data_IF_726347892693
#
_entry.id   IF_726347892693
#
_cell.length_a   1.000
_cell.length_b   1.000
_cell.length_c   1.000
_cell.angle_alpha   90.00
_cell.angle_beta   90.00
_cell.angle_gamma   90.00
#
_symmetry.space_group_name_H-M   'P 1'
#
loop_
_entity.id
_entity.type
_entity.pdbx_description
1 polymer ?
#
# COMPACT_ATOMS: atom_id res chain seq x y z
N UNK A 1 -25.36 37.96 15.38
CA UNK A 1 -23.86 36.64 15.96
C UNK A 1 -23.67 35.76 14.46
N UNK A 2 -22.71 35.98 13.78
CA UNK A 2 -22.22 35.58 12.33
C UNK A 2 -20.89 34.60 13.13
N UNK A 3 -21.22 33.71 12.59
CA UNK A 3 -20.21 32.48 12.78
C UNK A 3 -19.40 32.97 11.39
N UNK A 4 -17.84 32.83 11.44
CA UNK A 4 -17.13 33.20 10.83
C UNK A 4 -16.38 31.51 10.62
N UNK A 5 -16.74 30.56 9.14
CA UNK A 5 -16.33 29.51 8.87
C UNK A 5 -14.73 29.66 8.05
N UNK A 6 -13.89 29.63 8.83
CA UNK A 6 -12.55 29.37 8.49
C UNK A 6 -12.41 28.18 7.77
N UNK A 7 -12.86 28.15 6.23
CA UNK A 7 -11.87 27.14 5.04
C UNK A 7 -10.42 27.08 5.51
N UNK A 8 -9.97 26.43 5.87
CA UNK A 8 -8.37 25.52 5.54
C UNK A 8 -8.45 24.73 5.03
N UNK A 9 -8.33 25.26 3.46
CA UNK A 9 -7.74 24.23 2.74
C UNK A 9 -6.09 23.60 3.18
N UNK A 10 -6.09 22.79 3.23
CA UNK A 10 -4.87 22.39 4.12
C UNK A 10 -4.25 21.54 2.47
N UNK A 11 -3.64 22.10 1.90
CA UNK A 11 -2.45 21.14 0.91
C UNK A 11 -1.92 20.02 1.83
N UNK A 12 -2.66 18.99 1.26
CA UNK A 12 -1.99 17.85 1.76
C UNK A 12 -0.10 17.67 1.71
N UNK A 13 0.36 18.02 2.84
CA UNK A 13 1.76 17.30 2.64
C UNK A 13 2.05 15.67 2.58
N UNK A 14 2.62 15.42 1.67
CA UNK A 14 2.19 14.21 0.58
C UNK A 14 3.16 13.22 2.19
N UNK A 15 2.96 11.67 2.79
CA UNK A 15 2.89 11.11 3.73
C UNK A 15 4.06 10.44 3.44
N UNK A 16 5.05 10.23 4.29
CA UNK A 16 6.38 9.58 4.49
C UNK A 16 6.05 8.21 3.67
N UNK A 17 4.99 7.34 3.72
CA UNK A 17 4.40 6.18 3.08
C UNK A 17 4.39 6.48 1.51
N UNK A 18 3.92 8.18 0.91
CA UNK A 18 3.51 8.08 -0.31
C UNK A 18 4.78 8.57 -0.99
N UNK A 19 6.12 8.65 -0.02
CA UNK A 19 7.06 8.97 -1.02
C UNK A 19 7.87 7.80 -1.29
N UNK A 20 7.44 6.53 -0.13
CA UNK A 20 8.32 5.66 -0.22
C UNK A 20 7.88 4.73 -1.27
N UNK A 21 6.57 4.77 -1.10
CA UNK A 21 5.97 3.71 -2.17
C UNK A 21 6.03 4.37 -3.74
N UNK A 22 6.23 5.30 -3.91
CA UNK A 22 5.96 6.07 -5.21
C UNK A 22 7.63 6.16 -5.56
N UNK A 23 8.30 5.91 -5.17
CA UNK A 23 10.06 6.14 -5.16
C UNK A 23 9.91 4.04 -5.86
N UNK A 24 10.02 3.30 -4.58
CA UNK A 24 9.78 1.55 -5.10
C UNK A 24 8.98 1.26 -6.16
N UNK A 25 7.78 1.45 -5.86
CA UNK A 25 7.31 1.16 -7.42
C UNK A 25 7.16 1.98 -8.71
N UNK A 26 7.90 3.07 -8.65
CA UNK A 26 8.16 4.21 -9.61
C UNK A 26 9.37 3.14 -10.46
N UNK A 27 10.57 2.49 -10.45
CA UNK A 27 11.20 1.73 -10.75
C UNK A 27 10.85 1.04 -11.83
N UNK A 28 11.09 1.11 -13.17
CA UNK A 28 10.67 0.38 -14.58
C UNK A 28 10.85 -0.81 -14.83
N UNK A 29 11.74 -1.77 -13.92
CA UNK A 29 11.63 -3.20 -13.57
C UNK A 29 10.62 -3.69 -13.36
N UNK A 30 10.38 -3.07 -12.12
CA UNK A 30 9.10 -3.61 -11.19
C UNK A 30 7.59 -3.22 -11.94
N UNK A 31 7.73 -2.05 -12.51
CA UNK A 31 6.11 -1.98 -12.93
C UNK A 31 6.08 -2.85 -14.18
N UNK A 32 7.29 -3.39 -15.14
CA UNK A 32 7.12 -4.11 -16.33
C UNK A 32 7.16 -5.37 -15.45
N UNK A 33 7.35 -5.79 -14.45
CA UNK A 33 7.14 -7.27 -13.33
C UNK A 33 5.72 -6.82 -13.38
N UNK A 34 5.45 -6.51 -12.34
CA UNK A 34 3.58 -5.90 -12.22
C UNK A 34 2.85 -6.10 -13.76
N UNK A 35 3.15 -5.65 -14.71
CA UNK A 35 2.01 -5.42 -15.80
C UNK A 35 2.44 -7.01 -16.66
N UNK A 36 3.52 -7.38 -16.65
CA UNK A 36 3.99 -8.83 -16.56
C UNK A 36 3.33 -10.15 -16.03
N UNK A 37 3.04 -9.93 -14.61
CA UNK A 37 2.28 -11.05 -13.66
C UNK A 37 1.24 -10.70 -13.91
N UNK A 38 0.49 -9.77 -13.60
CA UNK A 38 -1.43 -9.19 -14.07
C UNK A 38 -1.49 -9.30 -15.63
N UNK A 39 -1.19 -9.33 -16.30
CA UNK A 39 -1.77 -8.81 -17.73
C UNK A 39 -1.14 -10.11 -18.46
N UNK A 40 0.30 -10.58 -18.40
CA UNK A 40 0.09 -11.90 -19.29
C UNK A 40 0.76 -13.18 -18.93
N UNK A 41 0.38 -12.88 -17.41
CA UNK A 41 0.55 -14.50 -16.41
C UNK A 41 2.19 -14.76 -16.46
N UNK A 42 2.67 -13.70 -15.59
CA UNK A 42 4.23 -13.64 -15.53
C UNK A 42 5.20 -13.81 -16.93
N UNK A 43 4.49 -13.62 -18.11
CA UNK A 43 5.19 -13.68 -19.53
C UNK A 43 6.28 -12.61 -19.43
N UNK A 44 7.26 -12.70 -20.41
CA UNK A 44 7.97 -11.75 -20.66
C UNK A 44 7.85 -11.04 -22.23
N UNK A 45 6.65 -10.19 -21.67
CA UNK A 45 6.10 -9.02 -22.56
C UNK A 45 6.52 -7.19 -22.91
N UNK A 46 6.65 -7.40 -21.41
CA UNK A 46 6.77 -6.08 -21.23
C UNK A 46 7.94 -5.68 -20.44
N UNK A 47 9.91 -5.16 -21.19
CA UNK A 47 10.91 -5.22 -20.52
C UNK A 47 10.82 -3.52 -20.14
N UNK A 48 11.94 -3.32 -18.83
CA UNK A 48 11.97 -2.54 -18.15
C UNK A 48 12.41 -0.56 -19.31
N UNK A 49 13.35 -1.55 -20.09
CA UNK A 49 13.31 0.09 -21.47
C UNK A 49 11.80 0.11 -22.26
N UNK A 50 10.53 -0.36 -21.92
CA UNK A 50 9.38 0.55 -22.61
C UNK A 50 8.73 0.95 -21.57
N UNK A 51 9.28 0.87 -20.25
CA UNK A 51 8.62 1.89 -19.14
C UNK A 51 9.14 2.99 -19.25
N UNK A 52 8.74 4.33 -19.90
CA UNK A 52 9.26 5.47 -20.07
C UNK A 52 8.28 6.56 -18.52
N UNK A 53 9.10 7.47 -18.17
CA UNK A 53 8.64 8.65 -16.97
C UNK A 53 7.94 9.79 -18.11
N UNK A 54 6.61 10.04 -17.50
CA UNK A 54 5.83 11.14 -17.98
C UNK A 54 6.76 12.36 -17.85
N UNK A 55 6.43 12.46 -18.99
CA UNK A 55 7.01 14.56 -18.65
C UNK A 55 6.76 15.55 -17.65
N UNK A 56 7.01 15.95 -16.81
CA UNK A 56 6.17 16.51 -15.48
C UNK A 56 6.23 17.73 -16.65
N UNK A 57 6.52 18.73 -17.50
CA UNK A 57 6.09 19.58 -17.87
C UNK A 57 4.75 19.23 -18.63
N UNK A 58 4.37 18.23 -18.92
CA UNK A 58 3.21 17.66 -19.97
C UNK A 58 1.96 17.76 -18.66
N UNK A 59 2.43 17.35 -17.72
CA UNK A 59 0.96 17.70 -16.43
C UNK A 59 1.67 19.22 -16.00
N UNK A 60 1.87 20.09 -15.88
CA UNK A 60 2.06 21.59 -15.53
C UNK A 60 1.35 22.38 -16.13
N UNK A 61 1.19 22.11 -18.02
CA UNK A 61 0.57 22.91 -18.51
C UNK A 61 -0.75 23.59 -18.95
N UNK A 62 -1.09 23.66 -17.62
CA UNK A 62 -2.74 23.63 -17.23
C UNK A 62 -2.78 25.09 -16.41
N UNK A 63 -2.12 26.22 -17.06
CA UNK A 63 -2.42 27.59 -16.16
C UNK A 63 -2.97 28.20 -17.41
N UNK A 64 -4.03 28.20 -17.96
CA UNK A 64 -4.81 29.20 -18.36
C UNK A 64 -5.27 30.50 -17.49
N UNK A 65 -4.56 31.74 -18.11
CA UNK A 65 -4.86 32.33 -16.81
C UNK A 65 -6.09 33.49 -17.10
N UNK A 66 -7.37 32.56 -17.58
CA UNK A 66 -8.73 33.79 -17.65
C UNK A 66 -9.95 32.58 -17.44
N UNK A 67 -9.74 31.36 -16.72
CA UNK A 67 -11.53 30.70 -16.78
C UNK A 67 -11.14 29.63 -15.71
N UNK A 68 -11.19 30.36 -14.17
CA UNK A 68 -11.60 29.47 -13.14
C UNK A 68 -13.09 28.62 -13.27
N UNK A 69 -12.52 27.27 -14.26
CA UNK A 69 -13.28 26.14 -13.91
C UNK A 69 -12.23 25.44 -13.12
N UNK A 70 -12.99 25.01 -11.93
CA UNK A 70 -12.11 23.88 -10.63
C UNK A 70 -12.27 22.77 -11.17
N UNK A 71 -11.06 22.32 -12.00
CA UNK A 71 -10.44 21.26 -12.60
C UNK A 71 -10.03 20.57 -11.62
N UNK A 72 -10.68 20.21 -10.76
CA UNK A 72 -10.18 19.01 -9.50
C UNK A 72 -8.91 18.30 -10.35
N UNK A 73 -7.72 18.50 -10.20
CA UNK A 73 -6.79 17.95 -10.85
C UNK A 73 -6.72 16.41 -9.91
N UNK A 74 -7.58 15.20 -10.59
CA UNK A 74 -7.38 14.42 -9.59
C UNK A 74 -5.69 13.64 -9.69
N UNK A 75 -4.90 13.88 -9.06
CA UNK A 75 -3.99 13.53 -9.10
C UNK A 75 -3.70 12.10 -9.15
N UNK A 76 -2.92 10.74 -9.61
CA UNK A 76 -2.85 9.62 -9.96
C UNK A 76 -1.77 9.65 -8.51
N UNK A 77 -1.15 8.27 -8.21
CA UNK A 77 -0.05 8.21 -7.14
C UNK A 77 1.00 8.07 -8.34
N UNK A 78 1.11 6.96 -8.90
CA UNK A 78 1.98 7.23 -10.18
C UNK A 78 1.72 6.80 -11.71
N UNK A 79 2.14 7.61 -12.80
CA UNK A 79 2.07 7.73 -13.79
C UNK A 79 3.17 7.12 -14.54
N UNK A 80 3.30 6.50 -16.03
CA UNK A 80 3.94 5.67 -16.88
C UNK A 80 3.44 5.73 -18.31
N UNK A 81 4.44 6.25 -19.47
CA UNK A 81 4.13 5.94 -20.54
C UNK A 81 4.67 3.75 -20.85
N UNK A 82 3.62 3.17 -21.15
CA UNK A 82 4.34 1.75 -21.64
C UNK A 82 4.15 2.05 -23.11
N UNK A 83 5.41 1.19 -23.75
CA UNK A 83 5.59 1.14 -25.06
C UNK A 83 5.43 -0.55 -25.42
N UNK A 84 4.28 -0.78 -26.39
CA UNK A 84 4.20 -2.19 -26.97
C UNK A 84 4.11 -1.79 -28.57
N UNK A 85 5.29 -2.27 -28.76
CA UNK A 85 6.05 -2.16 -30.32
C UNK A 85 5.98 -0.22 -30.54
N UNK A 86 4.95 -0.20 -31.77
CA UNK A 86 4.75 1.43 -32.06
C UNK A 86 3.46 1.67 -31.28
N UNK A 87 2.92 1.30 -29.99
CA UNK A 87 1.68 1.94 -29.62
C UNK A 87 2.06 1.89 -27.84
N UNK A 88 1.28 3.01 -27.11
CA UNK A 88 1.94 3.79 -26.67
C UNK A 88 0.53 3.81 -25.49
N UNK A 89 0.54 3.14 -24.14
CA UNK A 89 -0.58 3.08 -22.75
C UNK A 89 0.25 3.64 -21.98
N UNK A 90 -1.15 4.76 -21.77
CA UNK A 90 -0.63 4.92 -19.83
C UNK A 90 -1.00 4.04 -19.05
N UNK A 91 -0.01 3.71 -18.16
CA UNK A 91 -0.62 3.08 -16.85
C UNK A 91 -0.54 3.69 -15.44
N UNK A 92 -1.20 3.93 -14.85
CA UNK A 92 -1.68 4.77 -13.94
C UNK A 92 -1.83 3.51 -12.00
N UNK A 93 -1.10 4.01 -11.14
CA UNK A 93 -1.22 3.16 -9.97
C UNK A 93 -1.75 4.17 -8.75
N UNK A 94 -3.24 3.70 -8.39
CA UNK A 94 -3.67 4.14 -7.25
C UNK A 94 -3.28 3.65 -5.60
N UNK A 95 -2.37 4.05 -4.78
CA UNK A 95 -1.97 3.07 -3.77
C UNK A 95 -2.80 3.48 -2.72
N UNK A 96 -3.84 2.43 -2.01
CA UNK A 96 -3.96 2.21 -1.17
C UNK A 96 -4.37 1.64 0.42
N UNK A 97 -4.40 2.47 1.51
CA UNK A 97 -4.06 1.48 2.53
C UNK A 97 -4.76 1.55 3.58
N UNK A 98 -6.29 2.16 3.10
CA UNK A 98 -7.45 1.69 3.72
C UNK A 98 -8.55 1.70 2.80
N UNK A 99 -9.67 0.94 2.76
CA UNK A 99 -10.58 0.84 1.85
C UNK A 99 -11.67 1.60 1.62
N UNK A 100 -11.58 1.93 0.22
CA UNK A 100 -12.01 3.34 -0.16
C UNK A 100 -13.38 3.18 -0.98
N UNK A 101 -14.61 3.33 -0.30
CA UNK A 101 -15.71 3.10 -0.80
C UNK A 101 -15.79 3.87 -2.31
N UNK A 102 -15.52 5.08 -2.43
CA UNK A 102 -15.72 5.82 -4.29
C UNK A 102 -14.64 4.66 -4.47
N UNK A 103 -13.97 4.62 -4.70
CA UNK A 103 -13.04 3.80 -5.64
C UNK A 103 -12.92 3.71 -7.32
N UNK A 104 -14.34 3.36 -7.47
CA UNK A 104 -14.65 3.06 -8.93
C UNK A 104 -14.99 4.54 -9.02
N UNK A 105 -15.28 5.09 -9.03
CA UNK A 105 -15.74 6.77 -9.11
C UNK A 105 -14.10 7.65 -8.87
N UNK A 106 -13.77 7.56 -8.41
CA UNK A 106 -12.22 8.26 -8.26
C UNK A 106 -11.12 7.53 -9.44
N UNK A 107 -11.32 6.43 -9.73
CA UNK A 107 -10.57 5.96 -10.87
C UNK A 107 -10.77 6.25 -11.98
N UNK A 108 -12.58 6.50 -12.73
CA UNK A 108 -13.10 7.34 -13.63
C UNK A 108 -12.66 8.50 -13.66
N UNK A 109 -12.31 9.41 -12.53
CA UNK A 109 -12.52 10.45 -12.96
C UNK A 109 -10.69 11.01 -12.85
N UNK A 110 -9.72 9.78 -12.56
CA UNK A 110 -8.84 10.26 -13.00
C UNK A 110 -8.49 9.84 -14.20
N UNK A 111 -9.30 9.16 -14.83
CA UNK A 111 -8.85 8.16 -16.55
C UNK A 111 -9.52 9.16 -17.31
N UNK A 112 -10.55 9.92 -16.73
CA UNK A 112 -11.30 10.65 -17.76
C UNK A 112 -10.57 12.09 -17.71
N UNK A 113 -9.87 12.64 -16.63
CA UNK A 113 -9.18 13.84 -16.59
C UNK A 113 -7.75 13.61 -17.13
N UNK A 114 -6.92 12.28 -17.75
CA UNK A 114 -6.51 11.99 -18.77
C UNK A 114 -6.58 12.19 -20.09
N UNK A 115 -7.75 11.35 -20.26
CA UNK A 115 -8.63 11.65 -21.96
C UNK A 115 -8.80 13.02 -22.68
N UNK A 116 -9.23 13.92 -21.45
CA UNK A 116 -9.99 15.30 -21.26
C UNK A 116 -8.47 16.33 -21.87
N UNK A 117 -7.40 16.06 -20.88
CA UNK A 117 -6.10 16.94 -21.19
C UNK A 117 -5.43 16.38 -22.72
N UNK A 118 -5.62 15.10 -23.21
CA UNK A 118 -5.02 14.46 -24.21
C UNK A 118 -6.10 15.72 -25.39
N UNK A 119 -7.36 15.27 -25.34
CA UNK A 119 -8.79 15.95 -26.04
C UNK A 119 -8.21 17.33 -26.42
N UNK A 120 -7.65 18.11 -25.27
CA UNK A 120 -7.53 19.52 -25.41
C UNK A 120 -6.20 19.81 -26.00
N UNK A 121 -5.24 18.75 -25.68
CA UNK A 121 -3.82 18.85 -26.14
C UNK A 121 -3.60 18.66 -27.94
N UNK A 122 -4.99 17.79 -28.25
CA UNK A 122 -4.85 17.71 -29.71
C UNK A 122 -6.01 18.84 -30.45
N UNK A 123 -6.46 19.30 -29.52
CA UNK A 123 -7.34 20.62 -30.13
C UNK A 123 -6.83 21.99 -29.99
N UNK A 124 -5.69 22.08 -29.54
CA UNK A 124 -5.12 23.30 -29.37
C UNK A 124 -4.37 23.06 -30.15
N UNK A 125 -3.40 21.90 -30.92
CA UNK A 125 -2.47 21.89 -31.76
C UNK A 125 -3.25 21.88 -33.18
N UNK A 126 -4.17 21.63 -33.30
CA UNK A 126 -5.38 21.58 -34.78
C UNK A 126 -5.30 23.46 -35.06
N UNK A 127 -5.93 23.98 -33.78
CA UNK A 127 -6.00 25.27 -33.52
C UNK A 127 -4.83 26.09 -34.49
N UNK A 128 -3.63 25.99 -33.42
CA UNK A 128 -2.53 26.10 -34.27
C UNK A 128 -1.81 25.76 -35.63
N UNK A 129 -2.31 24.82 -36.18
CA UNK A 129 -2.20 24.54 -37.24
C UNK A 129 -3.15 24.96 -38.39
N UNK A 130 -4.56 25.07 -38.16
CA UNK A 130 -5.11 25.27 -38.60
C UNK A 130 -5.98 24.60 -40.23
N UNK A 131 -5.77 23.04 -39.68
CA UNK A 131 -6.04 22.00 -40.53
C UNK A 131 -7.01 21.29 -40.28
N UNK A 132 -8.25 21.85 -39.90
CA UNK A 132 -9.04 20.98 -39.23
C UNK A 132 -10.44 22.05 -39.77
N UNK A 133 -11.52 21.18 -40.33
CA UNK A 133 -12.50 21.59 -40.96
C UNK A 133 -14.26 21.30 -40.55
N UNK A 134 -15.51 21.98 -40.75
CA UNK A 134 -16.58 21.52 -40.56
C UNK A 134 -16.90 20.26 -39.20
N UNK A 135 -17.02 19.43 -39.11
CA UNK A 135 -17.55 19.11 -38.02
C UNK A 135 -16.34 19.11 -37.15
N UNK A 136 -14.97 18.55 -37.47
CA UNK A 136 -13.79 17.91 -36.66
C UNK A 136 -12.92 19.18 -36.75
N UNK A 137 -13.20 20.65 -36.88
CA UNK A 137 -13.31 21.67 -36.44
C UNK A 137 -14.31 22.23 -35.47
N UNK A 138 -15.36 22.07 -35.46
CA UNK A 138 -16.25 22.16 -33.90
C UNK A 138 -15.78 21.09 -32.94
N UNK A 139 -15.31 19.74 -33.20
CA UNK A 139 -14.91 18.96 -31.81
C UNK A 139 -13.48 19.27 -31.64
N UNK A 140 -12.95 20.07 -32.34
CA UNK A 140 -11.57 20.05 -32.07
C UNK A 140 -10.27 18.67 -32.55
N UNK A 141 -11.14 18.08 -33.07
CA UNK A 141 -10.86 16.37 -32.98
C UNK A 141 -10.90 15.74 -34.37
N UNK A 142 -10.32 15.71 -35.34
CA UNK A 142 -9.60 14.76 -36.60
C UNK A 142 -10.36 13.23 -36.72
N UNK A 143 -10.64 12.99 -37.83
CA UNK A 143 -11.15 11.07 -37.74
C UNK A 143 -9.60 10.23 -37.46
N UNK A 144 -8.50 11.38 -38.03
CA UNK A 144 -7.31 10.41 -38.09
C UNK A 144 -6.73 10.76 -36.16
N UNK A 145 -7.14 11.22 -35.35
CA UNK A 145 -7.00 11.55 -34.31
C UNK A 145 -7.11 10.12 -32.93
N UNK A 146 -5.98 9.45 -32.41
CA UNK A 146 -6.80 8.93 -31.50
C UNK A 146 -6.24 9.04 -30.01
N UNK A 147 -6.68 8.73 -29.10
CA UNK A 147 -6.33 9.45 -27.77
C UNK A 147 -5.32 7.82 -27.01
N UNK A 148 -4.58 8.19 -26.36
CA UNK A 148 -3.54 7.06 -25.74
C UNK A 148 -4.18 6.93 -24.85
N UNK A 149 -4.79 4.98 -24.56
CA UNK A 149 -5.15 4.46 -23.69
C UNK A 149 -4.53 4.14 -22.07
N UNK A 150 -6.17 4.63 -21.42
CA UNK A 150 -5.24 4.81 -19.86
C UNK A 150 -5.71 3.46 -18.82
N UNK A 151 -4.64 2.46 -18.71
CA UNK A 151 -4.85 1.68 -17.48
C UNK A 151 -4.65 1.79 -16.14
N UNK A 152 -5.58 2.06 -15.43
CA UNK A 152 -5.36 2.20 -13.68
C UNK A 152 -5.59 0.95 -13.12
N UNK A 153 -4.60 0.80 -12.01
CA UNK A 153 -4.74 -0.08 -11.34
C UNK A 153 -4.37 0.19 -10.03
N UNK A 154 -5.37 -0.35 -9.09
CA UNK A 154 -5.41 0.12 -7.54
C UNK A 154 -4.37 -1.52 -7.14
N UNK A 155 -3.42 -0.31 -5.87
CA UNK A 155 -2.50 -1.11 -5.67
C UNK A 155 -3.13 -1.26 -3.64
N UNK A 156 -3.74 -2.39 -3.26
CA UNK A 156 -4.37 -2.08 -1.75
C UNK A 156 -3.62 -3.18 -0.92
N UNK A 157 -3.26 -2.51 0.03
CA UNK A 157 -1.78 -2.53 1.36
C UNK A 157 -2.74 -2.47 2.64
N UNK A 158 -4.27 -3.01 2.79
CA UNK A 158 -4.58 -2.80 3.80
C UNK A 158 -4.62 -4.84 4.34
N UNK A 159 -4.42 -4.19 5.38
CA UNK A 159 -4.51 -5.67 6.44
C UNK A 159 -6.25 -5.96 6.24
N UNK A 160 -7.53 -5.11 6.47
CA UNK A 160 -8.53 -6.34 6.16
C UNK A 160 -8.80 -6.58 4.41
N UNK A 161 -9.14 -7.47 4.20
CA UNK A 161 -10.18 -7.91 2.77
C UNK A 161 -10.75 -6.67 2.20
N UNK A 162 -10.83 -6.20 0.94
CA UNK A 162 -11.46 -5.50 -0.26
C UNK A 162 -12.94 -5.98 0.56
N UNK A 163 -13.70 -4.73 1.05
CA UNK A 163 -15.05 -5.31 0.63
C UNK A 163 -15.84 -4.29 0.21
N UNK A 164 -14.79 -2.94 -0.49
CA UNK A 164 -15.46 -1.75 -1.22
C UNK A 164 -16.09 -2.20 -2.77
N UNK A 165 -16.60 -1.40 -2.74
CA UNK A 165 -16.93 -1.71 -5.04
C UNK A 165 -15.83 -1.67 -5.74
N UNK A 166 -16.44 -2.95 -6.88
CA UNK A 166 -15.22 -3.38 -7.74
C UNK A 166 -15.95 -2.55 -8.96
N UNK A 167 -16.72 -2.20 -9.00
CA UNK A 167 -17.45 -1.51 -10.09
C UNK A 167 -18.65 -0.82 -10.16
N UNK A 168 -18.31 0.87 -11.08
CA UNK A 168 -19.63 1.68 -10.79
C UNK A 168 -20.50 1.63 -10.51
N UNK A 169 -21.54 0.81 -10.98
CA UNK A 169 -22.60 0.43 -10.72
C UNK A 169 -23.07 0.09 -9.74
N UNK A 170 -22.10 -0.66 -8.79
CA UNK A 170 -22.27 -0.80 -7.42
C UNK A 170 -22.91 0.31 -6.17
N UNK A 171 -22.17 0.99 -6.98
CA UNK A 171 -22.76 2.55 -5.84
C UNK A 171 -23.77 3.62 -6.54
N UNK A 172 -24.18 3.01 -7.41
CA UNK A 172 -25.33 3.55 -7.95
C UNK A 172 -27.10 2.77 -7.52
N UNK A 173 -27.71 3.47 -7.36
CA UNK A 173 -29.40 3.41 -6.89
C UNK A 173 -29.84 2.49 -8.38
N UNK A 174 -29.40 1.19 -8.39
CA UNK A 174 -30.04 0.42 -9.58
C UNK A 174 -31.55 -0.31 -9.32
N UNK A 175 -31.58 -0.73 -8.01
CA UNK A 175 -32.64 -1.74 -8.03
C UNK A 175 -34.19 -1.17 -7.94
N UNK A 176 -34.13 0.29 -8.11
CA UNK A 176 -35.49 0.76 -8.18
C UNK A 176 -35.77 1.38 -9.95
N UNK A 177 -34.54 0.82 -10.24
CA UNK A 177 -34.89 1.06 -12.16
C UNK A 177 -35.63 -0.01 -12.81
N UNK A 178 -36.22 -0.17 -13.71
CA UNK A 178 -36.17 -1.11 -14.65
C UNK A 178 -35.14 -1.94 -15.13
N UNK A 179 -34.90 -3.03 -15.64
CA UNK A 179 -33.86 -3.72 -16.56
C UNK A 179 -33.33 -3.05 -17.08
N UNK A 180 -33.94 -3.03 -18.35
CA UNK A 180 -33.93 -2.64 -19.32
C UNK A 180 -33.02 -1.02 -19.90
N UNK A 181 -33.64 -0.45 -18.31
CA UNK A 181 -32.64 1.13 -18.44
C UNK A 181 -31.19 0.63 -17.76
N UNK A 182 -31.33 0.12 -16.63
CA UNK A 182 -29.80 -0.86 -15.73
C UNK A 182 -29.12 -1.17 -16.50
N UNK A 183 -29.18 -1.82 -17.86
CA UNK A 183 -28.75 -2.37 -18.70
C UNK A 183 -27.57 -1.52 -19.53
N UNK A 184 -28.34 -0.33 -19.77
CA UNK A 184 -27.97 0.69 -20.70
C UNK A 184 -27.27 1.82 -19.74
N UNK A 185 -26.67 1.98 -18.53
CA UNK A 185 -25.88 2.51 -17.84
C UNK A 185 -24.54 2.09 -17.86
N UNK A 186 -24.04 2.24 -18.28
CA UNK A 186 -22.25 2.70 -18.93
C UNK A 186 -21.48 2.37 -17.19
N UNK A 187 -20.87 0.84 -16.86
CA UNK A 187 -19.81 0.24 -15.85
C UNK A 187 -18.92 0.95 -16.00
N UNK A 188 -18.13 1.26 -14.87
CA UNK A 188 -16.62 1.32 -14.68
C UNK A 188 -16.15 0.47 -13.73
N UNK A 189 -15.53 -0.70 -14.31
CA UNK A 189 -14.61 -1.69 -13.36
C UNK A 189 -13.41 -0.73 -12.77
N UNK A 190 -13.00 -1.64 -11.71
CA UNK A 190 -11.43 -1.00 -11.17
C UNK A 190 -10.61 -2.61 -11.33
N UNK A 191 -8.93 -2.45 -11.89
CA UNK A 191 -8.24 -3.36 -11.87
C UNK A 191 -7.70 -3.31 -9.91
N UNK A 192 -8.47 -4.23 -9.54
CA UNK A 192 -7.91 -3.86 -7.97
C UNK A 192 -6.71 -5.38 -7.59
N UNK A 193 -5.95 -4.82 -6.81
CA UNK A 193 -4.40 -6.22 -6.63
C UNK A 193 -4.29 -5.78 -5.46
N UNK A 194 -5.32 -6.73 -4.51
CA UNK A 194 -4.69 -6.91 -2.64
C UNK A 194 -3.31 -7.94 -3.20
N UNK A 195 -3.05 -6.61 -2.42
CA UNK A 195 -1.65 -6.77 -2.27
C UNK A 195 -1.13 -8.00 -0.95
N UNK A 196 -1.73 -8.26 -0.31
CA UNK A 196 -1.44 -9.14 1.04
C UNK A 196 -2.23 -10.20 0.29
N UNK A 197 -3.22 -10.13 -0.48
CA UNK A 197 -3.95 -11.93 -0.83
C UNK A 197 -3.30 -11.99 -2.33
N UNK A 198 -2.65 -11.40 -2.80
CA UNK A 198 -2.09 -11.75 -4.11
C UNK A 198 -1.28 -13.24 -4.73
N UNK A 199 -2.25 -13.78 -5.65
CA UNK A 199 -2.47 -15.36 -5.73
C UNK A 199 -0.93 -15.54 -6.21
N UNK A 200 -0.50 -14.80 -7.20
CA UNK A 200 0.96 -14.88 -8.05
C UNK A 200 1.81 -14.66 -7.81
N UNK A 201 2.05 -14.01 -6.32
CA UNK A 201 3.30 -13.55 -5.95
C UNK A 201 4.78 -13.97 -6.66
N UNK A 202 4.29 -15.52 -6.46
CA UNK A 202 5.87 -16.45 -6.85
C UNK A 202 6.30 -15.98 -8.22
N UNK A 203 5.68 -15.12 -9.43
CA UNK A 203 5.62 -15.00 -10.54
C UNK A 203 6.54 -14.06 -10.37
N UNK A 204 6.70 -13.09 -9.83
CA UNK A 204 7.42 -12.07 -10.03
C UNK A 204 8.99 -12.24 -9.97
N UNK A 205 9.64 -11.79 -10.89
CA UNK A 205 10.91 -11.83 -10.95
C UNK A 205 12.02 -10.90 -10.31
N UNK A 206 11.37 -9.73 -10.00
CA UNK A 206 12.28 -8.48 -9.20
C UNK A 206 11.92 -8.77 -7.76
N UNK A 207 12.63 -7.79 -6.81
CA UNK A 207 12.00 -7.85 -5.88
C UNK A 207 10.38 -7.47 -5.27
N UNK A 208 9.73 -7.50 -5.85
CA UNK A 208 8.41 -7.73 -5.43
C UNK A 208 7.83 -8.74 -5.00
N UNK A 209 8.23 -9.79 -5.46
CA UNK A 209 8.63 -11.06 -4.99
C UNK A 209 8.29 -11.28 -3.69
N UNK A 210 9.85 -10.34 -2.57
CA UNK A 210 10.11 -10.27 -1.49
C UNK A 210 9.42 -9.40 -0.54
N UNK A 211 8.94 -8.13 -1.26
CA UNK A 211 7.98 -7.45 -0.60
C UNK A 211 6.36 -7.95 -0.72
N UNK A 212 6.11 -8.51 -1.27
CA UNK A 212 4.51 -8.91 -1.38
C UNK A 212 4.51 -9.96 -0.38
N UNK A 213 5.70 -11.02 -0.64
CA UNK A 213 5.90 -12.14 0.16
C UNK A 213 6.05 -11.90 1.60
N UNK A 214 6.39 -11.16 1.77
CA UNK A 214 6.33 -10.45 3.28
C UNK A 214 5.43 -9.57 3.87
N UNK A 215 4.57 -8.91 3.10
CA UNK A 215 3.84 -8.44 3.26
C UNK A 215 2.49 -9.48 3.72
N UNK A 216 2.41 -10.71 2.84
CA UNK A 216 0.94 -11.15 3.12
C UNK A 216 1.23 -12.30 4.59
N UNK A 217 2.95 -12.61 4.66
CA UNK A 217 3.22 -13.16 6.17
C UNK A 217 3.10 -12.15 6.92
N UNK A 218 3.26 -10.92 7.09
CA UNK A 218 3.46 -9.70 8.47
C UNK A 218 2.72 -10.31 9.28
N UNK A 219 1.49 -10.81 9.32
CA UNK A 219 0.40 -11.04 10.53
C UNK A 219 1.04 -12.84 11.04
N UNK A 220 1.54 -13.51 10.66
CA UNK A 220 1.99 -15.16 11.15
C UNK A 220 3.46 -15.02 10.66
N UNK A 221 3.97 -14.72 12.17
CA UNK A 221 5.49 -14.29 12.85
C UNK A 221 6.25 -15.79 12.25
N UNK A 222 5.43 -16.94 12.85
CA UNK A 222 6.12 -18.40 12.30
C UNK A 222 6.14 -18.24 10.57
N UNK A 223 5.29 -18.33 9.45
CA UNK A 223 4.95 -18.44 8.36
C UNK A 223 6.33 -17.52 7.99
N UNK A 224 6.25 -16.06 8.35
CA UNK A 224 7.04 -15.13 7.79
C UNK A 224 8.68 -15.59 7.76
N UNK A 225 9.18 -15.83 9.20
CA UNK A 225 10.38 -16.29 9.48
C UNK A 225 11.05 -17.47 8.47
N UNK A 226 9.77 -18.55 8.07
CA UNK A 226 10.12 -19.25 7.42
C UNK A 226 10.44 -18.90 5.65
N UNK A 227 9.71 -17.86 5.68
CA UNK A 227 9.79 -17.34 4.07
C UNK A 227 11.03 -16.62 4.00
N UNK A 228 11.65 -16.01 4.69
CA UNK A 228 12.90 -15.26 4.73
C UNK A 228 13.68 -15.87 5.17
N UNK A 229 14.04 -16.89 5.66
CA UNK A 229 14.43 -18.08 5.63
C UNK A 229 14.84 -18.68 4.25
N UNK A 230 13.67 -19.11 3.27
CA UNK A 230 14.05 -19.74 2.25
C UNK A 230 14.73 -18.72 1.36
N UNK A 231 14.42 -17.54 1.83
CA UNK A 231 14.90 -16.40 1.04
C UNK A 231 15.81 -15.67 1.33
N UNK A 232 16.95 -16.25 1.98
CA UNK A 232 17.54 -15.20 2.71
C UNK A 232 18.92 -14.78 2.14
N UNK A 233 19.34 -15.09 1.08
CA UNK A 233 19.91 -14.61 -0.21
C UNK A 233 19.65 -13.28 -0.29
N UNK A 234 18.32 -13.29 -0.49
CA UNK A 234 17.78 -11.78 -1.50
C UNK A 234 17.47 -10.97 -0.61
N UNK A 235 17.12 -11.59 1.06
CA UNK A 235 16.38 -10.94 2.08
C UNK A 235 17.85 -9.93 2.85
N UNK A 236 19.21 -11.04 2.61
CA UNK A 236 20.32 -10.01 2.81
C UNK A 236 20.70 -9.35 1.92
N UNK A 237 20.80 -8.71 1.10
CA UNK A 237 20.65 -7.62 0.18
C UNK A 237 19.75 -6.95 -0.49
N UNK A 238 19.16 -6.40 0.43
CA UNK A 238 17.65 -5.40 -0.66
C UNK A 238 18.38 -4.46 -0.44
N UNK A 239 17.75 -3.56 -1.41
CA UNK A 239 17.99 -2.41 -1.86
C UNK A 239 17.49 -1.51 -0.49
N UNK A 240 17.72 -0.18 -0.70
CA UNK A 240 17.27 0.79 -0.07
C UNK A 240 15.67 1.16 -0.04
N UNK A 241 15.26 0.98 -1.18
CA UNK A 241 13.78 1.25 -1.11
C UNK A 241 12.91 0.31 -1.14
N UNK A 242 13.39 -1.25 -1.48
CA UNK A 242 12.74 -2.55 -0.85
C UNK A 242 12.48 -2.28 0.53
N UNK A 243 13.93 -2.36 1.09
CA UNK A 243 13.92 -1.98 2.47
C UNK A 243 13.17 -1.33 3.43
N UNK A 244 13.16 -0.11 2.92
CA UNK A 244 12.00 1.16 3.06
C UNK A 244 10.44 0.90 3.02
N UNK A 245 10.32 0.05 1.62
CA UNK A 245 8.86 -0.37 1.03
C UNK A 245 8.02 -1.29 2.38
N UNK A 246 9.18 -2.38 2.72
CA UNK A 246 8.73 -3.33 3.41
C UNK A 246 8.27 -3.31 4.86
N UNK A 247 9.11 -2.17 5.58
CA UNK A 247 8.99 -1.78 7.03
C UNK A 247 8.01 -0.52 6.92
N UNK A 248 7.95 0.39 5.93
CA UNK A 248 6.67 1.46 5.39
C UNK A 248 5.46 0.80 5.47
N UNK A 249 5.03 -0.51 4.90
CA UNK A 249 3.61 -1.35 4.30
C UNK A 249 3.72 -2.16 5.65
N UNK A 250 4.63 -2.73 5.95
CA UNK A 250 4.36 -3.57 7.07
C UNK A 250 3.54 -3.02 8.63
N UNK A 251 4.25 -1.77 8.24
CA UNK A 251 3.64 -0.79 9.95
C UNK A 251 5.23 -1.32 11.12
N UNK A 252 6.00 -2.11 10.82
CA UNK A 252 7.09 -2.10 11.69
C UNK A 252 8.01 -1.33 12.10
N UNK A 253 7.35 -0.07 12.93
CA UNK A 253 8.45 0.59 12.99
C UNK A 253 9.54 -0.09 13.60
N UNK A 254 9.59 -1.09 14.12
CA UNK A 254 11.37 -1.28 14.73
C UNK A 254 12.37 -1.10 13.27
N UNK A 255 11.84 -2.02 12.27
CA UNK A 255 12.41 -2.33 11.35
C UNK A 255 13.35 -0.95 10.52
N UNK A 256 12.38 0.28 10.62
CA UNK A 256 12.53 1.63 10.00
C UNK A 256 14.01 1.97 11.50
N UNK A 257 13.62 1.79 12.88
CA UNK A 257 14.76 2.50 13.36
C UNK A 257 15.98 1.50 13.23
N UNK A 258 16.26 0.07 12.93
CA UNK A 258 17.13 -0.92 12.59
C UNK A 258 17.79 -0.24 10.92
N UNK A 259 17.05 0.49 10.79
CA UNK A 259 17.77 1.10 9.33
C UNK A 259 19.17 0.75 9.10
N UNK A 260 19.77 1.63 9.55
CA UNK A 260 21.16 2.40 9.93
C UNK A 260 22.38 1.12 10.36
N UNK A 261 21.48 0.52 11.26
CA UNK A 261 22.20 -0.92 11.76
C UNK A 261 22.94 -1.91 11.12
N UNK A 262 21.34 -2.48 9.92
CA UNK A 262 21.51 -3.15 9.28
C UNK A 262 22.40 -2.92 8.20
N UNK A 263 22.72 -1.63 7.58
CA UNK A 263 23.17 -1.55 5.90
C UNK A 263 24.66 -2.09 5.77
N UNK A 264 24.71 -2.44 4.79
CA UNK A 264 26.20 -3.24 4.82
C UNK A 264 26.38 -2.64 3.15
N UNK A 265 27.04 -1.36 3.42
CA UNK A 265 27.76 -0.69 1.80
C UNK A 265 26.47 0.24 0.92
N UNK A 266 25.64 -0.26 0.04
CA UNK A 266 24.42 -0.26 -0.94
C UNK A 266 23.12 -0.89 -0.18
N UNK A 267 23.06 -1.98 0.42
CA UNK A 267 22.59 -2.92 0.69
C UNK A 267 22.43 -3.18 1.92
N UNK A 268 20.64 -3.50 2.49
CA UNK A 268 20.28 -3.72 3.61
C UNK A 268 19.84 -5.39 4.08
N UNK A 269 20.40 -5.66 5.28
CA UNK A 269 19.84 -7.04 5.66
C UNK A 269 18.86 -7.08 6.44
N UNK A 270 17.77 -7.62 6.12
CA UNK A 270 16.39 -7.71 6.24
C UNK A 270 16.85 -9.06 7.55
N UNK A 271 16.95 -10.17 7.18
CA UNK A 271 17.22 -11.00 8.38
C UNK A 271 17.51 -10.43 9.59
N UNK A 272 19.09 -9.85 9.29
CA UNK A 272 19.64 -8.98 10.43
C UNK A 272 18.52 -8.54 11.28
N UNK A 273 18.22 -7.79 10.46
CA UNK A 273 17.06 -6.85 11.22
C UNK A 273 15.85 -7.81 11.96
N UNK A 274 15.66 -8.65 11.32
CA UNK A 274 14.67 -9.67 11.77
C UNK A 274 14.87 -10.41 13.28
N UNK A 275 16.61 -10.68 13.16
CA UNK A 275 16.84 -11.64 14.35
C UNK A 275 16.84 -10.34 15.47
N UNK A 276 17.54 -9.11 15.35
CA UNK A 276 17.60 -8.04 16.50
C UNK A 276 16.15 -7.73 16.88
N UNK A 277 14.92 -7.71 16.46
CA UNK A 277 13.76 -7.55 16.72
C UNK A 277 13.29 -9.19 17.09
N UNK A 278 13.77 -10.42 17.17
CA UNK A 278 13.26 -11.08 18.01
C UNK A 278 14.03 -11.34 19.38
N UNK A 279 15.27 -11.27 19.35
CA UNK A 279 16.37 -11.19 20.15
C UNK A 279 15.61 -10.30 21.21
N UNK A 280 15.35 -9.09 20.69
CA UNK A 280 14.86 -7.51 22.00
C UNK A 280 13.47 -8.28 22.13
N UNK A 281 12.84 -8.86 21.43
CA UNK A 281 11.72 -9.56 21.84
C UNK A 281 11.62 -10.06 23.28
N UNK A 282 12.43 -11.69 22.88
CA UNK A 282 12.73 -12.46 24.07
C UNK A 282 13.75 -11.64 25.36
N UNK A 283 14.57 -11.06 25.19
CA UNK A 283 14.42 -9.99 26.40
C UNK A 283 14.28 -9.16 27.20
N UNK A 284 13.06 -8.57 26.13
CA UNK A 284 11.88 -8.01 26.84
C UNK A 284 10.79 -8.69 27.82
N UNK A 285 10.64 -9.78 27.33
CA UNK A 285 9.69 -10.95 27.78
C UNK A 285 10.18 -11.59 28.93
N UNK A 286 11.49 -12.06 29.12
CA UNK A 286 12.32 -12.54 30.38
C UNK A 286 12.31 -11.39 31.50
N UNK A 287 12.53 -10.35 30.85
CA UNK A 287 12.59 -9.04 32.18
C UNK A 287 11.09 -8.83 32.73
N UNK A 288 10.18 -8.47 31.90
CA UNK A 288 8.77 -8.88 32.17
C UNK A 288 8.46 -10.00 33.19
N UNK A 289 8.95 -10.90 32.21
CA UNK A 289 8.86 -12.62 33.63
C UNK A 289 9.28 -12.18 34.48
N UNK A 290 10.65 -11.51 34.77
CA UNK A 290 11.09 -11.77 36.17
C UNK A 290 10.94 -10.70 37.27
N UNK A 291 9.92 -9.20 36.62
CA UNK A 291 9.42 -8.57 37.22
C UNK A 291 8.10 -8.73 37.78
N UNK A 292 7.59 -9.81 37.05
CA UNK A 292 6.27 -10.25 37.16
C UNK A 292 6.30 -11.20 38.50
N UNK A 293 7.43 -11.80 38.40
CA UNK A 293 7.40 -13.22 39.30
C UNK A 293 8.00 -12.70 40.92
N UNK A 294 8.71 -11.76 40.79
CA UNK A 294 9.35 -10.64 41.93
C UNK A 294 7.30 -10.20 42.56
N UNK A 295 7.00 -9.46 41.71
CA UNK A 295 6.12 -8.73 42.38
C UNK A 295 4.91 -9.64 42.93
N UNK A 296 4.70 -11.08 42.09
CA UNK A 296 3.72 -12.37 42.62
C UNK A 296 3.96 -12.70 43.83
N UNK A 297 6.11 -13.01 44.28
CA UNK A 297 6.07 -13.48 45.18
C UNK A 297 5.73 -12.11 46.25
N UNK A 298 6.39 -11.21 46.04
CA UNK A 298 6.31 -10.28 47.23
C UNK A 298 4.52 -10.28 47.55
N UNK A 299 3.90 -10.29 46.70
CA UNK A 299 2.38 -10.32 46.96
C UNK A 299 1.83 -11.93 47.59
N UNK A 300 2.43 -13.04 47.65
CA UNK A 300 2.20 -14.17 48.37
C UNK A 300 2.96 -14.23 49.98
N UNK A 301 4.04 -13.56 49.84
CA UNK A 301 4.79 -12.98 51.28
C UNK A 301 3.96 -11.79 52.38
N UNK A 302 3.20 -11.09 51.48
CA UNK A 302 2.65 -10.26 52.13
C UNK A 302 1.38 -10.68 52.79
N UNK A 303 0.66 -11.38 51.97
CA UNK A 303 -0.65 -11.82 52.34
C UNK A 303 -0.29 -13.14 53.70
N UNK A 304 0.97 -13.94 53.19
CA UNK A 304 1.13 -15.10 54.42
C UNK A 304 1.37 -14.39 55.80
N UNK A 305 2.31 -13.53 55.74
CA UNK A 305 2.88 -12.46 57.16
C UNK A 305 1.11 -11.90 57.89
N UNK A 306 0.30 -11.59 56.69
CA UNK A 306 -0.84 -11.03 57.36
C UNK A 306 -1.58 -12.59 58.11
N UNK A 307 -1.27 -13.84 57.66
CA UNK A 307 -1.64 -15.32 58.56
C UNK A 307 -3.03 -15.65 57.16
N UNK A 308 -2.60 -15.32 56.26
CA UNK A 308 -3.81 -15.98 55.18
C UNK A 308 -2.92 -17.02 54.92
N UNK A 309 -3.87 -18.29 54.81
CA UNK A 309 -2.86 -19.85 54.62
C UNK A 309 -2.73 -19.60 53.09
N UNK A 310 -2.69 -20.72 52.49
CA UNK A 310 -2.17 -20.99 51.05
C UNK A 310 -3.44 -21.09 49.81
N UNK A 311 -4.91 -21.84 50.23
CA UNK A 311 -5.30 -21.67 49.55
C UNK A 311 -6.10 -19.85 49.24
N UNK A 312 -6.53 -19.82 50.57
CA UNK A 312 -6.52 -17.95 50.31
C UNK A 312 -5.52 -17.27 49.56
N UNK A 313 -4.90 -17.17 49.56
CA UNK A 313 -3.62 -16.56 48.91
C UNK A 313 -4.14 -16.95 47.26
N UNK A 314 -4.02 -18.20 46.60
CA UNK A 314 -4.17 -18.53 45.49
C UNK A 314 -5.34 -18.24 45.23
N UNK A 315 -6.62 -18.39 45.63
CA UNK A 315 -7.51 -17.62 45.25
C UNK A 315 -7.55 -15.87 45.14
N UNK A 316 -7.02 -15.30 46.64
CA UNK A 316 -6.80 -13.92 46.18
C UNK A 316 -5.90 -13.41 44.83
N UNK A 317 -4.99 -13.88 44.81
CA UNK A 317 -4.09 -13.28 43.73
C UNK A 317 -4.96 -14.12 42.11
N UNK A 318 -5.52 -14.82 42.37
CA UNK A 318 -6.18 -16.10 40.90
C UNK A 318 -4.87 -16.31 40.25
N UNK A 319 -3.71 -17.31 40.95
CA UNK A 319 -2.74 -18.19 40.63
C UNK A 319 -3.13 -19.34 41.29
N UNK A 320 -2.24 -20.26 40.63
CA UNK A 320 -2.50 -21.81 41.31
C UNK A 320 -1.68 -21.99 42.93
N UNK A 321 -2.63 -22.64 43.85
CA UNK A 321 -2.05 -23.32 44.69
C UNK A 321 -0.61 -23.84 44.90
N UNK A 322 -0.30 -24.58 43.48
CA UNK A 322 1.08 -24.86 43.45
C UNK A 322 1.79 -24.07 43.74
N UNK A 323 1.77 -23.02 42.51
CA UNK A 323 2.67 -21.68 42.56
C UNK A 323 2.63 -20.98 44.25
N UNK A 324 1.79 -20.94 44.73
CA UNK A 324 2.16 -20.11 46.27
C UNK A 324 2.74 -21.25 47.01
N UNK A 325 2.62 -22.83 47.05
CA UNK A 325 3.22 -23.68 47.66
C UNK A 325 4.81 -23.44 47.12
N UNK A 326 5.61 -23.60 45.95
CA UNK A 326 6.48 -23.63 45.57
C UNK A 326 7.70 -22.36 46.12
N UNK A 327 6.98 -20.95 45.49
CA UNK A 327 7.79 -20.12 46.28
C UNK A 327 7.55 -19.86 47.67
N UNK A 328 6.52 -20.74 48.94
CA UNK A 328 6.54 -20.63 50.48
C UNK A 328 7.76 -21.90 50.81
N UNK A 329 7.30 -22.56 49.82
CA UNK A 329 8.24 -24.38 50.25
C UNK A 329 9.68 -23.52 50.18
N UNK A 330 10.30 -22.94 49.35
CA UNK A 330 12.06 -23.00 48.58
C UNK A 330 12.82 -21.53 49.54
N UNK A 331 11.73 -21.00 50.47
CA UNK A 331 12.29 -20.38 51.05
C UNK A 331 12.24 -21.23 52.98
N UNK A 332 11.44 -22.42 53.33
CA UNK A 332 11.93 -23.57 54.37
C UNK A 332 12.72 -23.82 54.59
N UNK A 333 14.22 -24.06 53.13
CA UNK A 333 14.93 -24.70 53.10
C UNK A 333 16.48 -24.00 53.14
N UNK A 334 16.11 -22.95 53.32
CA UNK A 334 17.00 -21.61 53.54
C UNK A 334 17.21 -21.51 54.83
#
# INVERSE_FOLDING_TARGET
HRRKGSSHTKGGTMGKKDIVSKIYLGAADRIADLLNNELFEGGSVVAASDIMELDSTAASTLKDEENIVNVRVVAKDLVRKVRFGIQVMLFAIEEQSDIHYAMPLKVLNGDAAFYDKQWNGIRREHQRKKDLSGAEYLSGFGREDSLVPVLSVVLYFGEQEWDGPMRLKEMMALNTLPEEVSEKIIDYPIHLIDVRRYPHGERFRTDLKLVFGFLQRASEPEKLIEFINENTKEFSGLTEDAYDMTASMSKTRELGKLKNTVEQKEDYNMCKAIDMMVAAGEERGLKLGEERGIEISRNIFRLYMKGYNQKEIADTLQITLERVRDILDEEAAV
#
